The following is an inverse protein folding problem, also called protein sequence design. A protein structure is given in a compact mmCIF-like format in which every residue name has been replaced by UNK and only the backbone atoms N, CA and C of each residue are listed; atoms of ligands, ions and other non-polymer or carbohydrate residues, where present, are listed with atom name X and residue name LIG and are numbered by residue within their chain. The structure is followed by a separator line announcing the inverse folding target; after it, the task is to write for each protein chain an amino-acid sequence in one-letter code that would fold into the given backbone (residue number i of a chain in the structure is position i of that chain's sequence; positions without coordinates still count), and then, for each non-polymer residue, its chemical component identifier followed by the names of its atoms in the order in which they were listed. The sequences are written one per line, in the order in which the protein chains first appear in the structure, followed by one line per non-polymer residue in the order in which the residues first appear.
data_IF_880156621543
#
_entry.id   IF_880156621543
#
_cell.length_a   1.000
_cell.length_b   1.000
_cell.length_c   1.000
_cell.angle_alpha   90.00
_cell.angle_beta   90.00
_cell.angle_gamma   90.00
#
_symmetry.space_group_name_H-M   'P 1'
#
loop_
_entity.id
_entity.type
_entity.pdbx_description
1 polymer ?
#
# COMPACT_ATOMS: atom_id res chain seq x y z
N UNK A 1 -12.32 5.05 -12.01
CA UNK A 1 -13.75 6.65 -11.74
C UNK A 1 -13.18 6.59 -10.35
N UNK A 2 -12.40 7.85 -10.83
CA UNK A 2 -12.13 8.74 -9.37
C UNK A 2 -13.69 9.16 -8.34
N UNK A 3 -13.62 9.19 -7.38
CA UNK A 3 -14.56 10.04 -6.92
C UNK A 3 -14.24 11.63 -6.47
N UNK A 4 -15.78 11.84 -6.79
CA UNK A 4 -15.67 13.68 -6.38
C UNK A 4 -15.90 13.63 -4.55
N UNK A 5 -15.75 14.78 -4.04
CA UNK A 5 -15.24 14.93 -2.83
C UNK A 5 -16.68 14.73 -1.97
N UNK A 6 -17.65 14.94 -2.33
CA UNK A 6 -18.97 14.77 -2.10
C UNK A 6 -19.28 13.57 -2.37
N UNK A 7 -18.99 12.37 -3.09
CA UNK A 7 -18.77 11.20 -2.66
C UNK A 7 -18.26 10.63 -1.72
N UNK A 8 -16.93 10.84 -1.62
CA UNK A 8 -16.10 10.39 -1.10
C UNK A 8 -16.49 10.32 0.25
N UNK A 9 -16.83 11.42 0.46
CA UNK A 9 -17.32 11.89 2.07
C UNK A 9 -18.27 11.20 2.37
N UNK A 10 -19.29 10.67 1.26
CA UNK A 10 -20.38 9.87 2.08
C UNK A 10 -19.91 8.43 2.11
N UNK A 11 -19.20 8.04 2.16
CA UNK A 11 -18.47 6.86 2.35
C UNK A 11 -17.88 6.26 3.72
N UNK A 12 -18.55 5.22 4.31
CA UNK A 12 -17.84 4.91 5.20
C UNK A 12 -16.53 4.05 5.43
N UNK A 13 -15.99 3.91 6.34
CA UNK A 13 -14.48 4.02 6.75
C UNK A 13 -14.16 2.02 5.73
N UNK A 14 -14.97 1.21 5.80
CA UNK A 14 -14.75 -0.13 4.71
C UNK A 14 -15.05 0.39 3.59
N UNK A 15 -15.96 1.19 2.99
CA UNK A 15 -16.24 1.63 1.50
C UNK A 15 -14.90 2.07 0.96
N UNK A 16 -14.38 3.00 2.43
CA UNK A 16 -13.35 4.38 1.98
C UNK A 16 -11.58 2.66 1.68
N UNK A 17 -11.81 2.02 2.53
CA UNK A 17 -11.17 0.86 2.81
C UNK A 17 -10.97 0.35 1.41
N UNK A 18 -12.16 -0.27 0.78
CA UNK A 18 -12.12 -1.06 -0.50
C UNK A 18 -11.91 0.11 -1.50
N UNK A 19 -12.10 0.92 -1.32
CA UNK A 19 -11.78 2.44 -3.11
C UNK A 19 -10.71 2.57 -2.39
N UNK A 20 -9.39 2.58 -1.96
CA UNK A 20 -7.97 2.59 -1.99
C UNK A 20 -7.34 1.55 -1.84
N UNK A 21 -8.08 0.23 -1.31
CA UNK A 21 -7.31 -0.92 -1.59
C UNK A 21 -7.22 -1.66 -3.34
N UNK A 22 -8.29 -0.73 -4.24
CA UNK A 22 -8.46 -1.26 -5.17
C UNK A 22 -7.13 0.01 -6.11
N UNK A 23 -7.18 1.05 -5.57
CA UNK A 23 -6.23 1.61 -6.05
C UNK A 23 -4.68 1.55 -6.01
N UNK A 24 -4.51 0.54 -4.53
CA UNK A 24 -3.11 -0.13 -3.64
C UNK A 24 -2.95 -0.94 -5.12
N UNK A 25 -3.91 -2.37 -5.32
CA UNK A 25 -4.04 -3.05 -6.21
C UNK A 25 -3.58 -2.91 -8.02
N UNK A 26 -4.59 -1.27 -8.22
CA UNK A 26 -3.69 -1.43 -9.25
C UNK A 26 -2.38 -0.62 -9.62
N UNK A 27 -2.46 0.32 -8.92
CA UNK A 27 -1.12 1.39 -8.51
C UNK A 27 -0.14 0.01 -8.18
N UNK A 28 0.03 -1.22 -7.51
CA UNK A 28 1.37 -2.47 -7.74
C UNK A 28 1.23 -2.99 -9.39
N UNK A 29 0.30 -2.80 -10.06
CA UNK A 29 0.35 -3.28 -11.22
C UNK A 29 1.70 -2.97 -12.26
N UNK A 30 1.00 -1.76 -12.10
CA UNK A 30 1.95 -0.36 -13.20
C UNK A 30 3.57 -0.50 -12.27
N UNK A 31 3.80 -0.13 -10.71
CA UNK A 31 4.65 -0.02 -10.23
C UNK A 31 5.49 -1.17 -10.86
N UNK A 32 4.81 -2.55 -10.61
CA UNK A 32 5.89 -3.96 -11.02
C UNK A 32 6.20 -3.82 -12.56
N UNK A 33 5.75 -3.61 -13.32
CA UNK A 33 5.80 -3.39 -14.57
C UNK A 33 6.82 -2.29 -14.90
N UNK A 34 6.87 -1.46 -14.50
CA UNK A 34 8.17 -0.10 -14.82
C UNK A 34 9.14 -0.97 -13.71
N UNK A 35 8.97 -1.52 -12.87
CA UNK A 35 9.61 -2.15 -12.10
C UNK A 35 10.93 -3.13 -12.95
N UNK A 36 10.21 -4.00 -13.43
CA UNK A 36 10.46 -4.54 -14.54
C UNK A 36 11.72 -4.21 -15.43
N UNK A 37 10.88 -3.37 -16.17
CA UNK A 37 11.63 -2.24 -17.21
C UNK A 37 12.49 -1.75 -16.56
N UNK A 38 12.83 -1.68 -15.48
CA UNK A 38 13.56 -0.64 -15.03
C UNK A 38 14.86 -1.54 -14.45
N UNK A 39 14.83 -2.78 -14.52
CA UNK A 39 15.97 -4.12 -14.64
C UNK A 39 15.77 -5.10 -13.15
N UNK A 40 14.57 -4.35 -12.22
CA UNK A 40 14.18 -5.05 -11.16
C UNK A 40 13.89 -6.61 -11.30
N UNK A 41 14.56 -7.67 -10.85
CA UNK A 41 14.31 -8.90 -10.86
C UNK A 41 13.90 -9.70 -9.93
N UNK A 42 14.53 -9.38 -8.34
CA UNK A 42 13.70 -9.74 -7.19
C UNK A 42 12.57 -8.99 -6.93
N UNK A 43 11.69 -9.59 -6.96
CA UNK A 43 10.39 -8.22 -6.71
C UNK A 43 10.20 -8.64 -5.18
N UNK A 44 10.40 -9.31 -4.29
CA UNK A 44 10.19 -9.55 -3.35
C UNK A 44 11.36 -8.86 -1.88
N UNK A 45 12.28 -8.62 -2.85
CA UNK A 45 13.49 -7.46 -2.23
C UNK A 45 12.78 -5.99 -2.56
N UNK A 46 12.77 -5.63 -3.33
CA UNK A 46 12.07 -4.75 -4.09
C UNK A 46 10.67 -4.14 -3.30
N UNK A 47 10.09 -5.04 -2.87
CA UNK A 47 8.22 -4.80 -2.53
C UNK A 47 9.01 -4.34 -1.00
N UNK A 48 9.68 -5.53 -0.59
CA UNK A 48 10.07 -5.17 1.10
C UNK A 48 10.83 -4.19 1.07
N UNK A 49 11.60 -3.23 -0.41
CA UNK A 49 12.26 -1.80 0.49
C UNK A 49 11.15 -0.85 0.87
N UNK A 50 10.17 -1.24 -0.06
CA UNK A 50 9.16 -0.07 -0.10
C UNK A 50 8.24 0.21 1.30
N UNK A 51 8.10 -1.51 2.21
CA UNK A 51 7.92 -1.36 3.66
C UNK A 51 8.83 -1.20 4.25
N UNK A 52 9.59 -1.52 4.68
CA UNK A 52 11.20 -0.93 5.33
C UNK A 52 11.16 0.33 5.49
N UNK A 53 10.77 1.15 4.16
CA UNK A 53 10.52 2.57 4.35
C UNK A 53 9.70 3.61 5.21
N UNK A 54 8.67 2.84 4.41
CA UNK A 54 7.24 3.32 5.45
C UNK A 54 7.03 3.19 6.64
N UNK A 55 7.88 1.67 7.14
CA UNK A 55 7.18 1.24 8.61
C UNK A 55 8.61 0.74 9.23
N UNK A 56 9.42 1.60 9.56
CA UNK A 56 10.14 1.62 10.28
C UNK A 56 11.21 0.36 10.50
N UNK A 57 11.36 0.32 9.26
CA UNK A 57 12.47 -1.05 8.76
C UNK A 57 11.56 -2.60 8.57
N UNK A 58 9.80 -2.73 9.06
CA UNK A 58 9.40 -3.73 8.90
C UNK A 58 9.55 -4.24 7.62
N UNK A 59 8.92 -5.61 7.53
CA UNK A 59 9.02 -6.16 6.08
C UNK A 59 7.76 -6.77 5.91
N UNK A 60 7.08 -7.51 4.61
CA UNK A 60 5.48 -7.67 4.88
C UNK A 60 5.42 -8.91 5.73
N UNK A 61 6.65 -9.29 6.10
CA UNK A 61 6.42 -10.61 7.15
C UNK A 61 6.24 -10.20 8.66
N UNK A 62 7.11 -9.30 9.03
CA UNK A 62 6.90 -8.38 10.34
C UNK A 62 5.44 -7.62 10.37
N UNK A 63 5.19 -6.80 9.56
CA UNK A 63 3.61 -6.20 9.20
C UNK A 63 2.83 -7.45 9.44
N UNK A 64 2.69 -8.49 8.71
CA UNK A 64 1.64 -9.53 9.24
C UNK A 64 2.04 -10.39 10.61
N UNK A 65 2.62 -10.66 11.23
CA UNK A 65 3.19 -11.09 12.57
C UNK A 65 2.52 -10.18 13.73
N UNK A 66 2.72 -8.42 13.21
CA UNK A 66 2.63 -7.22 13.93
C UNK A 66 0.91 -7.12 13.92
N UNK A 67 0.09 -7.33 12.91
CA UNK A 67 -1.67 -7.18 12.53
C UNK A 67 -2.01 -8.51 13.55
N UNK A 68 -0.83 -9.60 13.93
CA UNK A 68 -1.77 -11.05 14.01
C UNK A 68 -2.28 -11.65 12.99
N UNK A 69 -2.38 -11.79 11.34
CA UNK A 69 -2.91 -11.91 10.53
C UNK A 69 -2.53 -13.50 10.34
N UNK A 70 -3.35 -14.26 9.49
CA UNK A 70 -3.11 -16.12 9.23
C UNK A 70 -2.05 -16.43 8.39
N UNK A 71 -1.72 -17.22 8.28
CA UNK A 71 -1.25 -17.74 7.11
C UNK A 71 -1.70 -17.25 5.57
N UNK A 72 -1.08 -16.47 4.31
CA UNK A 72 -1.70 -16.25 3.49
C UNK A 72 -2.29 -15.05 3.14
N UNK A 73 -2.94 -14.23 4.44
CA UNK A 73 -3.49 -13.67 4.29
C UNK A 73 -2.90 -12.12 3.85
N UNK A 74 -3.60 -11.41 2.68
CA UNK A 74 -3.01 -10.22 2.46
C UNK A 74 -2.68 -8.91 3.66
N UNK A 75 -1.41 -8.37 3.37
CA UNK A 75 -1.43 -7.07 4.79
C UNK A 75 -2.27 -6.66 3.73
N UNK A 76 -2.67 -5.93 2.95
CA UNK A 76 -3.14 -4.53 2.21
C UNK A 76 -4.94 -4.77 2.29
N UNK A 77 -5.48 -6.15 2.37
CA UNK A 77 -6.79 -6.36 2.59
C UNK A 77 -6.83 -6.06 4.10
N UNK A 78 -5.96 -6.14 4.87
CA UNK A 78 -6.32 -5.95 6.90
C UNK A 78 -5.27 -4.35 7.53
N UNK A 79 -5.81 -3.63 6.14
CA UNK A 79 -5.07 -2.45 6.58
C UNK A 79 -6.62 -1.22 6.67
N UNK A 80 -6.25 0.03 7.36
CA UNK A 80 -7.34 0.51 7.10
C UNK A 80 -7.13 1.79 6.51
N UNK A 81 -8.36 2.41 6.29
CA UNK A 81 -7.95 3.61 4.72
C UNK A 81 -7.42 4.70 4.60
N UNK A 82 -6.82 4.92 5.82
CA UNK A 82 -5.53 5.84 6.17
C UNK A 82 -3.86 5.18 5.99
N UNK A 83 -3.91 3.89 6.55
CA UNK A 83 -2.75 3.14 6.14
C UNK A 83 -2.36 2.73 4.78
N UNK A 84 -3.88 2.53 3.94
CA UNK A 84 -3.88 2.15 2.46
C UNK A 84 -3.21 3.79 1.83
N UNK A 85 -3.72 4.57 2.46
CA UNK A 85 -3.74 6.01 1.66
C UNK A 85 -2.04 6.32 1.46
N UNK A 86 -1.77 6.04 2.97
CA UNK A 86 0.21 5.94 2.69
C UNK A 86 0.23 5.33 1.56
N UNK A 87 -0.22 3.95 1.56
CA UNK A 87 0.61 2.74 0.25
C UNK A 87 0.43 3.21 -0.64
N UNK A 88 -1.03 4.00 -0.95
CA UNK A 88 -1.16 4.48 -2.31
C UNK A 88 0.09 5.52 -2.76
N UNK A 89 0.16 6.23 -2.08
CA UNK A 89 0.80 7.43 -2.11
C UNK A 89 2.25 6.96 -2.52
N UNK A 90 2.91 5.91 -1.55
CA UNK A 90 4.61 4.83 -1.49
C UNK A 90 4.27 4.56 -3.31
N UNK A 91 3.40 3.82 -3.73
CA UNK A 91 3.67 3.15 -4.60
C UNK A 91 3.25 4.32 -6.30
N UNK A 92 2.68 5.23 -5.67
CA UNK A 92 2.70 6.19 -6.97
C UNK A 92 3.37 6.77 -7.35
N UNK A 93 4.65 7.66 -6.34
CA UNK A 93 5.49 8.34 -5.92
C UNK A 93 6.94 7.20 -6.49
N UNK A 94 7.11 5.96 -5.76
CA UNK A 94 7.85 5.57 -6.59
C UNK A 94 7.75 4.71 -7.86
N UNK A 95 6.82 4.83 -8.49
CA UNK A 95 6.61 4.85 -10.02
C UNK A 95 6.67 6.29 -11.03
N UNK A 96 6.41 7.17 -10.08
CA UNK A 96 6.57 8.52 -11.12
C UNK A 96 8.20 8.80 -11.19
N UNK A 97 8.90 8.51 -9.96
CA UNK A 97 10.38 8.72 -9.61
C UNK A 97 11.07 7.80 -10.04
N UNK A 98 10.54 6.32 -10.82
CA UNK A 98 11.61 5.59 -11.65
C UNK A 98 11.10 5.55 -13.15
N UNK A 99 9.99 6.15 -13.13
CA UNK A 99 10.09 6.62 -14.78
C UNK A 99 10.79 7.71 -15.11
N UNK A 100 11.29 8.87 -14.36
CA UNK A 100 12.10 9.89 -14.49
C UNK A 100 13.78 8.85 -14.99
N UNK A 101 13.87 7.63 -13.84
CA UNK A 101 15.20 7.06 -14.37
C UNK A 101 16.03 6.11 -15.62
N UNK A 102 16.45 7.10 -16.63
CA UNK A 102 16.80 6.48 -17.83
C UNK A 102 17.13 4.58 -17.77
N UNK A 103 18.09 4.63 -17.06
CA UNK A 103 18.62 2.99 -17.30
C UNK A 103 19.40 3.09 -15.50
N UNK A 104 18.21 2.50 -14.22
CA UNK A 104 18.60 2.31 -13.12
C UNK A 104 18.85 0.92 -13.53
N UNK A 105 19.32 0.49 -12.29
CA UNK A 105 20.03 -1.03 -12.17
C UNK A 105 18.78 -1.36 -10.80
N UNK A 106 18.78 -2.57 -10.69
CA UNK A 106 17.65 -3.27 -9.77
C UNK A 106 17.76 -2.05 -7.95
N UNK A 107 19.36 -2.37 -7.66
CA UNK A 107 19.80 -2.00 -6.64
C UNK A 107 19.05 -0.18 -6.60
N UNK A 108 19.43 0.81 -7.44
CA UNK A 108 18.61 2.27 -7.80
C UNK A 108 16.99 1.63 -7.50
N UNK A 109 16.74 0.96 -8.08
CA UNK A 109 15.10 0.64 -8.28
C UNK A 109 14.52 0.64 -6.96
N UNK A 110 15.28 -0.23 -6.62
CA UNK A 110 14.96 -0.81 -4.93
C UNK A 110 15.25 0.39 -3.88
N UNK A 111 16.04 0.98 -3.91
CA UNK A 111 16.53 2.18 -2.96
C UNK A 111 15.81 3.29 -3.29
N UNK A 112 14.74 3.43 -4.37
CA UNK A 112 14.08 4.51 -4.61
C UNK A 112 13.12 3.98 -3.73
N UNK A 113 12.06 2.93 -4.19
CA UNK A 113 10.93 2.74 -3.32
C UNK A 113 11.42 2.25 -1.73
N UNK A 114 12.56 2.52 -1.35
CA UNK A 114 12.69 2.16 -0.21
C UNK A 114 12.76 4.00 0.63
N UNK A 115 13.18 4.79 -0.09
CA UNK A 115 13.49 6.27 -0.13
C UNK A 115 12.33 7.24 -0.07
N UNK A 116 11.37 6.73 -1.13
CA UNK A 116 10.29 7.24 -1.11
C UNK A 116 9.37 7.05 0.12
N UNK A 117 9.22 5.61 0.43
CA UNK A 117 8.90 5.02 1.78
C UNK A 117 9.10 6.18 2.72
N UNK A 118 10.13 5.77 2.93
CA UNK A 118 11.18 7.00 4.15
C UNK A 118 10.99 7.87 4.31
N UNK A 119 10.40 9.01 3.01
CA UNK A 119 10.23 10.53 3.01
C UNK A 119 8.91 10.63 3.49
N UNK A 120 8.02 9.15 3.30
CA UNK A 120 6.30 9.94 3.39
C UNK A 120 6.67 9.75 5.01
N UNK A 121 7.19 8.58 5.67
CA UNK A 121 6.72 8.44 7.08
C UNK A 121 7.75 9.42 7.63
N UNK A 122 8.40 10.18 7.06
CA UNK A 122 9.27 11.13 7.73
C UNK A 122 8.07 12.30 7.90
N UNK A 123 7.10 12.65 6.63
CA UNK A 123 6.17 13.78 6.37
C UNK A 123 5.18 13.60 7.52
N UNK A 124 4.72 11.89 7.64
CA UNK A 124 3.37 11.81 8.76
C UNK A 124 4.29 12.32 10.31
N UNK A 125 4.90 11.97 10.79
CA UNK A 125 5.75 12.38 11.82
C UNK A 125 5.91 13.51 11.99
N UNK A 126 6.78 14.28 10.73
CA UNK A 126 6.42 16.03 11.04
C UNK A 126 5.06 16.57 11.33
N UNK A 127 4.30 15.97 10.81
CA UNK A 127 2.99 16.77 11.06
C UNK A 127 2.24 15.86 11.96
N UNK A 128 3.01 15.32 12.99
CA UNK A 128 1.81 14.46 14.15
C UNK A 128 1.21 13.83 13.72
N UNK A 129 0.73 12.96 12.66
CA UNK A 129 0.05 12.20 12.22
C UNK A 129 0.74 10.42 12.79
N UNK A 130 -0.03 10.22 13.13
CA UNK A 130 -0.14 8.53 13.55
C UNK A 130 0.65 7.19 12.84
N UNK A 131 2.06 7.17 13.49
CA UNK A 131 2.24 5.88 12.22
C UNK A 131 1.60 4.59 11.47
N UNK A 132 2.19 4.58 10.72
CA UNK A 132 1.25 3.15 9.56
C UNK A 132 1.34 1.64 10.73
N UNK A 133 2.35 1.75 11.51
CA UNK A 133 2.46 0.72 12.39
C UNK A 133 1.61 0.91 14.09
N UNK A 134 1.57 1.78 14.19
CA UNK A 134 0.58 2.48 15.30
C UNK A 134 -0.89 2.29 14.98
N UNK A 135 -1.57 2.25 13.80
CA UNK A 135 -2.88 2.13 13.14
C UNK A 135 -3.23 1.28 13.65
N UNK A 136 -4.86 0.76 13.75
CA UNK A 136 -5.53 -0.30 14.34
C UNK A 136 -5.47 -1.55 13.05
N UNK A 137 -5.55 -2.60 13.16
CA UNK A 137 -6.06 -3.73 12.24
C UNK A 137 -7.60 -3.78 12.61
N UNK A 138 -8.21 -3.52 11.06
CA UNK A 138 -9.48 -3.81 10.92
C UNK A 138 -10.01 -5.32 11.15
N UNK A 139 -11.61 -5.42 11.64
CA UNK A 139 -11.87 -6.50 12.68
C UNK A 139 -12.35 -7.57 11.23
N UNK A 140 -12.60 -7.22 10.23
CA UNK A 140 -12.40 -8.02 8.61
C UNK A 140 -11.86 -7.33 8.19
N UNK A 141 -11.26 -8.85 7.16
CA UNK A 141 -10.74 -8.38 5.60
C UNK A 141 -11.51 -7.78 4.55
N UNK A 142 -10.70 -7.13 3.63
CA UNK A 142 -11.39 -6.67 2.66
C UNK A 142 -12.13 -7.51 1.91
N UNK A 143 -11.43 -8.96 1.63
CA UNK A 143 -12.04 -10.45 1.41
C UNK A 143 -12.88 -10.79 1.30
N UNK A 144 -13.22 -10.60 3.00
CA UNK A 144 -14.21 -10.64 3.77
C UNK A 144 -15.67 -9.84 3.55
N UNK A 145 -15.33 -8.49 3.48
CA UNK A 145 -16.35 -7.36 3.02
C UNK A 145 -16.95 -7.25 1.51
N UNK A 146 -15.86 -7.59 0.46
CA UNK A 146 -16.44 -8.28 -0.46
C UNK A 146 -17.16 -9.22 -0.76
N UNK A 147 -16.92 -10.64 -0.03
CA UNK A 147 -17.82 -11.50 -0.23
C UNK A 147 -19.47 -11.04 1.09
N UNK A 148 -19.36 -10.73 1.41
CA UNK A 148 -20.00 -9.96 2.49
C UNK A 148 -21.81 -8.85 1.28
N UNK A 149 -20.87 -8.13 0.67
CA UNK A 149 -21.43 -7.37 -0.25
C UNK A 149 -21.95 -8.36 -1.49
N UNK A 150 -21.37 -9.32 -2.07
CA UNK A 150 -21.83 -10.66 -2.93
C UNK A 150 -23.03 -11.35 -2.53
N UNK A 151 -22.84 -11.51 -0.67
CA UNK A 151 -24.27 -12.10 -0.79
C UNK A 151 -25.73 -11.58 -0.11
N UNK A 152 -25.08 -10.12 -0.33
CA UNK A 152 -26.43 -9.36 -0.56
C UNK A 152 -27.00 -9.10 -1.42
N UNK A 153 -26.41 -9.27 -2.78
CA UNK A 153 -26.80 -8.76 -4.30
C UNK A 153 -27.21 -10.09 -4.40
N UNK A 154 -26.88 -11.33 -4.14
CA UNK A 154 -27.58 -12.74 -4.45
C UNK A 154 -29.46 -12.87 -3.64
N UNK A 155 -29.30 -11.87 -2.84
CA UNK A 155 -31.03 -12.24 -2.30
C UNK A 155 -31.58 -10.82 -2.41
#
# INVERSE_FOLDING_TARGET
MELTEEEYNKLGEDEKRLYRRKQTKDGNKVLYRIAKEKGVKNFDKFTNAGYKGLYNGETANDIAKRKGLRYREDILDNMGSVELGANVFRITQTEALLEKQEKPNENIATNTHYKVGKAIRETIEKLGGTMPEELPTPKKSIKELEKERQNRLEV
#
